data_IF_842748924687
#
_entry.id   IF_842748924687
#
_cell.length_a   1.000
_cell.length_b   1.000
_cell.length_c   1.000
_cell.angle_alpha   90.00
_cell.angle_beta   90.00
_cell.angle_gamma   90.00
#
_symmetry.space_group_name_H-M   'P 1'
#
loop_
_entity.id
_entity.type
_entity.pdbx_description
1 polymer ?
#
# COMPACT_ATOMS: atom_id res chain seq x y z
N UNK A 1 -39.63 -3.13 -20.40
CA UNK A 1 -38.82 -4.06 -19.30
C UNK A 1 -37.97 -4.08 -19.41
N UNK A 2 -36.63 -4.12 -18.64
CA UNK A 2 -36.34 -3.96 -17.55
C UNK A 2 -36.31 -5.87 -17.13
N UNK A 3 -34.63 -6.03 -16.83
CA UNK A 3 -33.97 -5.49 -15.85
C UNK A 3 -32.20 -5.91 -15.79
N UNK A 4 -31.94 -4.76 -15.47
CA UNK A 4 -30.37 -5.10 -15.39
C UNK A 4 -30.23 -6.28 -13.85
N UNK A 5 -29.30 -7.71 -14.44
CA UNK A 5 -28.77 -8.32 -13.57
C UNK A 5 -27.64 -7.89 -12.52
N UNK A 6 -28.00 -6.79 -11.60
CA UNK A 6 -27.10 -7.44 -10.44
C UNK A 6 -25.51 -7.36 -10.12
N UNK A 7 -25.00 -6.55 -10.70
CA UNK A 7 -23.60 -5.84 -9.95
C UNK A 7 -23.13 -5.88 -9.13
N UNK A 8 -23.35 -6.22 -7.77
CA UNK A 8 -23.38 -6.27 -6.27
C UNK A 8 -21.90 -6.96 -6.11
N UNK A 9 -21.54 -7.63 -6.51
CA UNK A 9 -20.37 -8.95 -6.14
C UNK A 9 -19.27 -8.51 -6.27
N UNK A 10 -18.93 -7.93 -7.54
CA UNK A 10 -17.95 -7.44 -7.93
C UNK A 10 -17.14 -5.89 -7.19
N UNK A 11 -17.92 -4.94 -6.82
CA UNK A 11 -18.13 -3.58 -6.18
C UNK A 11 -17.30 -4.50 -4.77
N UNK A 12 -17.72 -5.02 -3.71
CA UNK A 12 -17.05 -5.53 -2.77
C UNK A 12 -15.98 -5.84 -2.54
N UNK A 13 -15.36 -6.10 -3.64
CA UNK A 13 -13.79 -6.84 -3.76
C UNK A 13 -13.06 -5.30 -3.76
N UNK A 14 -13.63 -4.33 -4.59
CA UNK A 14 -12.62 -3.07 -4.92
C UNK A 14 -13.36 -2.33 -3.50
N UNK A 15 -14.27 -1.79 -3.39
CA UNK A 15 -14.47 -1.14 -2.35
C UNK A 15 -13.72 -1.65 -0.78
N UNK A 16 -13.03 -2.99 -0.40
CA UNK A 16 -12.06 -2.81 0.70
C UNK A 16 -10.81 -1.50 0.63
N UNK A 17 -10.34 -1.61 -0.28
CA UNK A 17 -9.24 -1.38 -1.00
C UNK A 17 -9.07 0.11 -0.18
N UNK A 18 -9.88 0.86 -0.46
CA UNK A 18 -9.97 2.11 -0.02
C UNK A 18 -11.27 3.24 1.02
N UNK A 19 -11.97 2.15 1.84
CA UNK A 19 -12.68 2.98 2.68
C UNK A 19 -12.03 2.82 4.08
N UNK A 20 -11.08 2.02 4.22
CA UNK A 20 -10.26 1.98 5.11
C UNK A 20 -9.47 3.76 5.65
N UNK A 21 -8.79 4.17 4.61
CA UNK A 21 -8.25 5.23 4.30
C UNK A 21 -9.25 6.40 4.22
N UNK A 22 -10.56 6.66 4.29
CA UNK A 22 -11.91 7.72 4.48
C UNK A 22 -12.69 6.85 5.99
N UNK A 23 -12.20 7.29 6.46
CA UNK A 23 -13.33 7.72 7.78
C UNK A 23 -13.43 9.21 8.34
N UNK A 24 -14.77 9.65 7.61
CA UNK A 24 -14.88 11.13 8.25
C UNK A 24 -16.05 10.18 9.72
N UNK A 25 -15.51 11.07 11.06
CA UNK A 25 -16.45 10.98 11.90
C UNK A 25 -17.60 11.94 11.66
N UNK A 26 -18.46 10.81 12.08
CA UNK A 26 -19.66 11.41 11.46
C UNK A 26 -20.36 12.47 12.28
N UNK A 27 -20.50 13.64 12.22
CA UNK A 27 -21.53 14.76 12.80
C UNK A 27 -22.36 15.71 11.58
N UNK A 28 -23.43 15.01 11.87
CA UNK A 28 -24.57 15.74 10.92
C UNK A 28 -24.45 17.73 11.80
N UNK A 29 -24.27 18.66 10.89
CA UNK A 29 -24.83 19.75 11.18
C UNK A 29 -24.85 20.47 9.70
N UNK A 30 -26.42 20.91 9.60
CA UNK A 30 -26.95 21.98 8.06
C UNK A 30 -26.21 22.97 8.25
N UNK A 31 -26.46 24.01 7.21
CA UNK A 31 -25.35 24.89 6.62
C UNK A 31 -25.49 26.29 7.34
N UNK A 32 -24.60 27.02 7.26
CA UNK A 32 -24.51 28.59 7.75
C UNK A 32 -23.80 29.39 6.72
N UNK A 33 -24.13 29.64 5.66
CA UNK A 33 -23.51 31.07 4.97
C UNK A 33 -22.68 31.67 5.37
N UNK A 34 -21.76 32.00 5.62
CA UNK A 34 -20.96 32.78 5.97
C UNK A 34 -19.39 33.34 4.52
N UNK A 35 -20.26 34.45 3.72
CA UNK A 35 -19.66 35.39 2.99
C UNK A 35 -18.83 35.95 3.49
N UNK A 36 -17.45 35.60 4.02
CA UNK A 36 -16.69 37.32 4.18
C UNK A 36 -15.43 36.48 3.33
N UNK A 37 -15.43 37.43 2.45
CA UNK A 37 -13.81 37.73 1.46
C UNK A 37 -12.66 37.52 2.76
N UNK A 38 -11.95 36.73 2.33
CA UNK A 38 -10.54 36.25 2.59
C UNK A 38 -9.45 36.71 1.75
N UNK A 39 -8.91 37.77 1.38
CA UNK A 39 -7.81 38.39 0.18
C UNK A 39 -7.51 36.80 -0.14
N UNK A 40 -7.18 37.06 -1.14
CA UNK A 40 -5.96 36.07 -2.12
C UNK A 40 -4.96 35.80 -1.05
N UNK A 41 -4.97 34.54 -0.70
CA UNK A 41 -3.88 33.87 0.35
C UNK A 41 -3.14 33.08 -1.11
N UNK A 42 -2.05 33.25 -0.98
CA UNK A 42 -1.28 32.04 -2.33
C UNK A 42 -0.92 31.06 -1.48
N UNK A 43 -1.79 30.01 -1.25
CA UNK A 43 -1.35 29.30 -0.91
C UNK A 43 0.22 28.36 -2.22
N UNK A 44 1.32 28.57 -1.28
CA UNK A 44 1.93 27.52 -2.34
C UNK A 44 1.58 25.91 -2.54
N UNK A 45 0.90 25.50 -3.17
CA UNK A 45 1.24 24.09 -3.51
C UNK A 45 2.17 23.17 -2.80
N UNK A 46 2.27 23.15 -1.82
CA UNK A 46 3.21 22.34 -1.27
C UNK A 46 3.47 20.77 -1.44
N UNK A 47 2.44 20.48 -2.75
CA UNK A 47 2.48 19.07 -2.52
C UNK A 47 2.29 18.87 -4.18
N UNK A 48 3.53 18.55 -4.51
CA UNK A 48 3.82 18.19 -5.83
C UNK A 48 3.34 16.88 -5.71
N UNK A 49 2.17 16.10 -6.68
CA UNK A 49 1.77 14.80 -6.34
C UNK A 49 2.39 14.69 -7.34
N UNK A 50 3.91 13.60 -6.94
CA UNK A 50 4.75 12.62 -7.58
C UNK A 50 4.05 11.04 -7.20
N UNK A 51 3.44 10.83 -8.43
CA UNK A 51 3.07 9.42 -8.51
C UNK A 51 3.89 8.34 -8.82
N UNK A 52 4.72 7.23 -8.37
CA UNK A 52 5.23 6.21 -8.70
C UNK A 52 3.60 4.45 -9.69
N UNK A 53 4.54 4.54 -10.21
CA UNK A 53 3.75 3.32 -10.82
C UNK A 53 4.76 2.20 -11.65
N UNK A 54 4.61 1.15 -11.11
CA UNK A 54 5.63 -0.21 -11.57
C UNK A 54 4.51 -1.37 -12.33
N UNK A 55 5.00 -1.28 -13.70
CA UNK A 55 4.58 -2.31 -14.19
C UNK A 55 4.93 -3.63 -14.85
N UNK A 56 4.35 -5.13 -13.85
CA UNK A 56 5.13 -5.91 -13.90
C UNK A 56 5.17 -6.68 -15.15
N UNK A 57 6.20 -7.34 -15.29
CA UNK A 57 6.33 -8.53 -16.45
C UNK A 57 5.00 -8.81 -17.05
N UNK A 58 4.51 -8.98 -18.09
CA UNK A 58 3.28 -9.91 -18.37
C UNK A 58 2.91 -11.15 -17.60
N UNK A 59 3.69 -12.07 -17.80
CA UNK A 59 3.85 -13.34 -16.97
C UNK A 59 3.58 -13.03 -15.64
N UNK A 60 4.17 -11.81 -14.55
CA UNK A 60 3.79 -11.81 -13.40
C UNK A 60 2.30 -10.69 -13.04
N UNK A 61 2.39 -10.79 -14.26
CA UNK A 61 0.69 -9.66 -14.10
C UNK A 61 -0.46 -10.93 -14.28
N UNK A 62 0.07 -12.24 -14.91
CA UNK A 62 -1.11 -12.55 -15.45
C UNK A 62 -1.15 -13.71 -13.44
N UNK A 63 -0.46 -13.78 -13.11
CA UNK A 63 -0.34 -14.54 -11.86
C UNK A 63 -0.88 -13.89 -10.92
N UNK A 64 -0.36 -12.32 -10.76
CA UNK A 64 -1.41 -11.75 -9.95
C UNK A 64 -2.79 -11.87 -10.05
N UNK A 65 -3.15 -11.59 -11.12
CA UNK A 65 -4.49 -11.61 -11.18
C UNK A 65 -5.02 -13.09 -11.74
N UNK A 66 -4.31 -13.97 -11.38
CA UNK A 66 -4.71 -15.64 -10.99
C UNK A 66 -4.81 -15.58 -9.09
N UNK A 67 -4.25 -14.96 -8.38
CA UNK A 67 -4.26 -14.59 -6.97
C UNK A 67 -5.75 -13.74 -6.90
N UNK A 68 -5.77 -12.28 -7.29
CA UNK A 68 -6.55 -11.61 -7.06
C UNK A 68 -8.12 -12.46 -7.75
N UNK A 69 -8.34 -13.02 -8.04
CA UNK A 69 -9.26 -13.60 -8.19
C UNK A 69 -9.22 -15.44 -7.85
N UNK A 70 -8.82 -15.49 -6.61
CA UNK A 70 -8.84 -16.84 -6.08
C UNK A 70 -9.28 -16.75 -4.50
N UNK A 71 -9.50 -16.91 -3.37
CA UNK A 71 -9.25 -17.00 -2.10
C UNK A 71 -7.91 -16.59 -1.45
N UNK A 72 -7.19 -16.81 -2.18
CA UNK A 72 -5.49 -16.71 -1.61
C UNK A 72 -5.82 -14.95 -1.42
N UNK A 73 -6.68 -14.45 -2.21
CA UNK A 73 -6.52 -12.63 -1.62
C UNK A 73 -6.59 -12.59 -0.45
N UNK A 74 -8.32 -12.66 -0.03
CA UNK A 74 -8.68 -12.72 1.38
C UNK A 74 -8.06 -13.32 2.15
N UNK A 75 -7.49 -14.00 2.10
CA UNK A 75 -6.49 -15.20 2.84
C UNK A 75 -5.04 -14.24 3.30
N UNK A 76 -4.78 -13.61 2.70
CA UNK A 76 -3.74 -13.27 2.81
C UNK A 76 -3.57 -11.68 3.59
N UNK A 77 -4.79 -11.46 3.95
CA UNK A 77 -5.57 -9.80 4.64
C UNK A 77 -5.18 -10.13 6.17
N UNK A 78 -4.50 -9.60 6.81
CA UNK A 78 -4.34 -9.54 8.08
C UNK A 78 -5.29 -8.42 8.57
N UNK A 79 -6.54 -8.61 9.98
CA UNK A 79 -7.22 -7.28 9.75
C UNK A 79 -6.48 -6.16 10.59
N UNK A 80 -5.42 -6.59 11.51
CA UNK A 80 -4.45 -5.58 12.61
C UNK A 80 -3.50 -5.15 11.71
N UNK A 81 -4.02 -3.71 11.63
CA UNK A 81 -3.26 -2.56 11.12
C UNK A 81 -2.03 -2.01 11.48
N UNK A 82 -0.89 -2.04 10.84
CA UNK A 82 0.14 -0.91 11.57
C UNK A 82 0.99 -0.22 10.59
N UNK A 83 0.90 1.10 10.69
CA UNK A 83 1.61 1.66 9.55
C UNK A 83 3.35 1.48 9.33
N UNK A 84 3.78 1.35 10.58
CA UNK A 84 5.37 0.40 10.68
C UNK A 84 5.33 -1.22 10.46
N UNK A 85 4.38 -2.05 9.90
CA UNK A 85 4.38 -3.08 10.24
C UNK A 85 5.51 -3.95 9.80
N UNK A 86 6.09 -4.53 9.91
CA UNK A 86 6.91 -5.86 9.64
C UNK A 86 6.81 -7.05 8.34
N UNK A 87 7.06 -6.68 7.43
CA UNK A 87 6.80 -7.39 6.48
C UNK A 87 6.97 -9.27 6.64
N UNK A 88 7.70 -9.70 7.60
CA UNK A 88 8.44 -10.66 7.91
C UNK A 88 7.64 -11.32 8.77
N UNK A 89 6.43 -10.55 9.54
CA UNK A 89 5.52 -11.19 10.46
C UNK A 89 4.23 -10.98 10.24
N UNK A 90 3.43 -11.71 10.84
CA UNK A 90 2.40 -11.43 10.34
C UNK A 90 1.07 -10.81 11.34
N UNK A 91 1.56 -10.92 12.52
CA UNK A 91 1.18 -9.26 13.22
C UNK A 91 0.23 -8.88 12.92
N UNK A 92 1.05 -7.45 12.26
CA UNK A 92 0.39 -6.47 11.49
C UNK A 92 0.43 -6.41 10.24
N UNK A 93 -0.36 -5.63 9.05
CA UNK A 93 -0.10 -5.31 8.00
C UNK A 93 -0.68 -4.32 7.90
N UNK A 94 0.43 -3.39 6.57
CA UNK A 94 -0.12 -2.41 6.01
C UNK A 94 -0.21 -2.36 4.60
N UNK A 95 -0.92 -1.57 3.78
CA UNK A 95 -1.19 -1.95 2.28
C UNK A 95 0.02 -2.64 1.45
N UNK A 96 0.97 -1.74 1.44
CA UNK A 96 2.39 -2.26 1.15
C UNK A 96 2.57 -3.33 1.35
N UNK A 97 2.83 -3.94 2.21
CA UNK A 97 3.07 -5.34 2.86
C UNK A 97 2.20 -6.22 2.36
N UNK A 98 0.97 -5.80 2.20
CA UNK A 98 -0.16 -7.12 1.64
C UNK A 98 -0.33 -7.04 0.22
N UNK A 99 0.40 -6.01 -0.37
CA UNK A 99 0.52 -5.75 -1.85
C UNK A 99 2.00 -6.90 -2.48
N UNK A 100 3.07 -6.91 -1.21
CA UNK A 100 4.12 -7.83 -1.36
C UNK A 100 4.27 -8.80 -1.03
N UNK A 101 2.83 -9.44 -0.17
CA UNK A 101 2.33 -10.97 -0.20
C UNK A 101 1.70 -11.18 -0.70
N UNK A 102 1.04 -10.44 -1.94
CA UNK A 102 -0.07 -11.03 -2.72
C UNK A 102 0.98 -11.33 -4.60
N UNK A 103 2.16 -10.44 -4.60
CA UNK A 103 3.46 -10.56 -5.52
C UNK A 103 3.60 -12.14 -5.03
N UNK A 104 4.56 -11.95 -4.07
CA UNK A 104 5.27 -13.21 -3.63
C UNK A 104 3.92 -14.60 -3.46
N UNK A 105 2.78 -14.79 -3.40
CA UNK A 105 1.74 -15.39 -3.65
C UNK A 105 1.88 -15.63 -4.90
N UNK A 106 1.42 -14.32 -5.49
CA UNK A 106 1.58 -14.89 -7.57
C UNK A 106 2.52 -15.75 -7.42
N UNK A 107 3.67 -15.03 -7.58
CA UNK A 107 5.33 -15.32 -8.01
C UNK A 107 5.95 -17.12 -7.77
N UNK A 108 5.33 -17.01 -6.56
CA UNK A 108 5.79 -18.87 -5.99
C UNK A 108 4.12 -19.98 -6.18
N UNK A 109 3.35 -19.12 -6.51
CA UNK A 109 2.01 -19.62 -6.56
C UNK A 109 1.28 -20.94 -5.32
N UNK A 110 2.01 -19.64 -4.14
CA UNK A 110 1.23 -20.27 -2.62
C UNK A 110 0.40 -19.94 -2.22
N UNK A 111 -0.31 -20.06 -1.04
CA UNK A 111 -1.45 -19.43 -0.34
C UNK A 111 -0.55 -19.84 1.68
N UNK A 112 0.56 -20.42 1.60
CA UNK A 112 0.67 -20.44 3.09
C UNK A 112 2.04 -19.41 3.13
N UNK A 113 1.21 -18.55 4.13
CA UNK A 113 2.00 -17.48 4.96
C UNK A 113 3.59 -17.79 5.26
N UNK A 114 3.83 -18.94 6.07
CA UNK A 114 4.96 -19.41 6.27
C UNK A 114 5.95 -19.50 4.90
N UNK A 115 5.52 -19.91 3.87
CA UNK A 115 6.17 -20.49 2.39
C UNK A 115 6.51 -19.25 2.05
N UNK A 116 5.51 -17.82 2.18
CA UNK A 116 5.58 -16.31 1.38
C UNK A 116 7.06 -15.73 2.54
N UNK A 117 6.81 -16.34 3.60
CA UNK A 117 7.86 -14.97 4.85
C UNK A 117 8.86 -15.80 4.57
N UNK A 118 9.44 -16.99 4.17
CA UNK A 118 10.61 -17.51 3.24
C UNK A 118 11.21 -17.01 2.70
N UNK A 119 10.04 -16.88 1.40
CA UNK A 119 10.85 -16.14 0.62
C UNK A 119 10.74 -14.75 0.50
N UNK A 120 10.33 -13.64 1.54
CA UNK A 120 10.33 -12.55 1.95
C UNK A 120 12.14 -12.55 2.13
N UNK A 121 12.23 -13.27 3.34
CA UNK A 121 13.45 -13.36 4.17
C UNK A 121 14.68 -13.75 3.08
N UNK A 122 14.18 -14.63 2.17
CA UNK A 122 15.37 -14.76 1.34
C UNK A 122 15.61 -13.77 -0.03
N UNK A 123 14.43 -13.07 -0.07
CA UNK A 123 14.83 -12.64 -1.69
C UNK A 123 14.38 -10.84 -1.48
N UNK A 124 13.73 -10.71 -0.51
CA UNK A 124 12.97 -9.20 -0.11
C UNK A 124 13.86 -8.07 0.77
N UNK A 125 14.17 -7.14 0.25
CA UNK A 125 15.04 -6.17 1.03
C UNK A 125 13.97 -4.80 1.83
N UNK A 126 12.87 -5.29 2.88
CA UNK A 126 12.55 -4.47 3.13
C UNK A 126 12.98 -2.58 3.44
N UNK A 127 12.55 -1.23 3.36
CA UNK A 127 13.20 -0.03 3.70
C UNK A 127 13.24 -0.39 5.54
N UNK A 128 14.64 -0.14 6.10
CA UNK A 128 14.41 0.23 7.07
C UNK A 128 14.26 1.85 7.80
N UNK A 129 13.55 1.95 8.75
CA UNK A 129 12.97 3.45 8.55
C UNK A 129 14.02 3.93 9.96
N UNK A 130 14.32 4.92 10.41
CA UNK A 130 14.77 5.81 11.52
C UNK A 130 13.89 7.00 11.76
N UNK A 131 13.35 6.36 12.88
CA UNK A 131 12.56 7.31 14.34
C UNK A 131 13.52 7.96 14.56
N UNK A 132 13.42 9.26 14.70
CA UNK A 132 14.64 10.09 15.69
C UNK A 132 13.91 9.87 17.04
N UNK A 133 14.89 9.51 17.93
CA UNK A 133 14.37 9.91 19.49
C UNK A 133 13.01 10.37 19.61
N UNK A 134 12.99 12.11 19.50
CA UNK A 134 12.01 12.60 19.25
C UNK A 134 10.27 12.49 18.84
N UNK A 135 10.70 11.72 17.64
CA UNK A 135 9.23 11.79 17.00
C UNK A 135 8.57 10.30 17.99
N UNK A 136 9.39 9.59 17.83
CA UNK A 136 8.85 8.42 18.96
C UNK A 136 8.25 8.77 20.54
N UNK A 137 8.91 9.44 20.86
CA UNK A 137 8.42 10.53 21.64
C UNK A 137 6.84 11.19 22.40
N UNK A 138 7.08 12.05 20.92
CA UNK A 138 5.74 12.54 20.62
C UNK A 138 4.86 12.09 20.12
N UNK A 139 4.61 11.28 19.14
CA UNK A 139 4.50 10.45 18.17
C UNK A 139 3.49 9.32 18.22
N UNK A 140 4.04 8.21 19.37
CA UNK A 140 3.56 7.49 19.88
C UNK A 140 2.34 7.74 20.48
N UNK A 141 1.36 8.74 20.79
CA UNK A 141 0.81 9.32 21.83
C UNK A 141 -0.80 9.38 20.68
N UNK A 142 -1.16 9.49 19.43
CA UNK A 142 -1.95 10.13 18.83
C UNK A 142 -2.31 9.45 17.40
N UNK A 143 -1.91 8.09 17.01
CA UNK A 143 -2.02 7.95 15.77
C UNK A 143 -2.42 6.25 15.83
N UNK A 144 -4.01 5.58 15.72
CA UNK A 144 -4.45 4.49 15.11
C UNK A 144 -3.51 4.04 14.11
N UNK A 145 -3.11 3.14 14.78
CA UNK A 145 -2.50 2.51 13.46
C UNK A 145 -0.95 2.40 13.67
N UNK A 146 -0.24 3.13 14.97
CA UNK A 146 1.22 2.75 15.03
C UNK A 146 1.61 2.22 16.02
N UNK A 147 2.19 0.68 16.17
CA UNK A 147 2.31 -0.31 16.33
C UNK A 147 3.95 -1.05 15.97
N UNK A 148 4.38 -1.14 16.98
CA UNK A 148 6.25 -2.13 16.62
C UNK A 148 6.31 -3.29 17.07
N UNK A 149 5.38 -4.30 18.12
CA UNK A 149 5.57 -5.15 18.35
C UNK A 149 5.84 -6.41 17.98
N UNK A 150 6.22 -6.27 16.48
CA UNK A 150 6.35 -7.24 15.51
C UNK A 150 7.65 -7.01 15.26
N UNK A 151 8.47 -6.20 15.40
CA UNK A 151 9.78 -5.54 15.08
C UNK A 151 10.73 -6.46 16.24
N UNK A 152 10.07 -6.75 17.65
CA UNK A 152 10.72 -7.25 18.68
C UNK A 152 11.88 -6.74 19.43
N UNK A 153 11.50 -4.83 19.22
CA UNK A 153 12.62 -4.10 19.74
C UNK A 153 14.23 -4.05 18.64
N UNK A 154 13.79 -4.47 17.63
CA UNK A 154 14.67 -4.08 16.47
C UNK A 154 14.39 -3.24 15.86
N UNK A 155 14.97 -3.08 14.68
CA UNK A 155 14.85 -2.00 13.75
C UNK A 155 13.21 -1.71 12.72
N UNK A 156 12.73 -0.78 12.56
CA UNK A 156 11.98 -0.39 11.94
C UNK A 156 11.89 -1.21 10.37
N UNK A 157 11.72 -2.05 9.97
CA UNK A 157 11.59 -2.74 8.69
C UNK A 157 10.27 -2.31 7.95
N UNK A 158 10.17 -1.67 7.21
CA UNK A 158 9.01 -1.23 6.36
C UNK A 158 9.03 -1.85 4.45
N UNK A 159 7.51 -2.56 3.92
CA UNK A 159 7.21 -2.55 2.83
C UNK A 159 7.49 -1.50 2.21
N UNK A 160 7.91 -0.22 1.27
CA UNK A 160 7.46 0.83 0.49
C UNK A 160 7.76 0.95 -0.84
N UNK A 161 7.12 1.30 -1.58
CA UNK A 161 6.61 1.34 -3.17
C UNK A 161 8.61 0.89 -3.47
N UNK A 162 9.10 1.88 -3.35
CA UNK A 162 10.76 2.16 -3.68
C UNK A 162 11.22 0.35 -3.27
N UNK A 163 11.26 -0.42 -2.30
CA UNK A 163 11.24 -1.54 -1.97
C UNK A 163 10.85 -2.27 -2.57
N UNK A 164 9.57 -2.39 -3.30
CA UNK A 164 9.03 -3.43 -4.11
C UNK A 164 9.35 -3.04 -5.85
N UNK A 165 9.81 -1.65 -5.71
CA UNK A 165 10.14 -1.67 -6.89
C UNK A 165 11.69 -1.96 -7.21
N UNK A 166 12.73 -2.08 -6.27
CA UNK A 166 13.34 -2.43 -6.24
C UNK A 166 13.08 -4.32 -6.04
N UNK A 167 12.69 -4.67 -5.51
CA UNK A 167 12.72 -6.08 -5.83
C UNK A 167 12.16 -6.54 -7.18
N UNK A 168 11.35 -5.96 -7.70
CA UNK A 168 10.50 -6.57 -9.11
C UNK A 168 11.81 -6.11 -10.04
N UNK A 169 12.81 -5.16 -10.08
CA UNK A 169 13.93 -4.81 -11.22
C UNK A 169 14.88 -5.67 -10.70
N UNK A 170 15.37 -5.80 -9.47
CA UNK A 170 16.87 -6.96 -9.27
C UNK A 170 16.04 -8.17 -9.73
N UNK A 171 15.03 -8.95 -10.01
CA UNK A 171 14.73 -10.21 -10.22
C UNK A 171 14.14 -10.12 -12.12
N UNK A 172 14.28 -9.03 -12.29
CA UNK A 172 13.70 -9.08 -14.01
C UNK A 172 12.21 -8.87 -14.39
N UNK A 173 11.74 -8.37 -13.14
CA UNK A 173 10.63 -8.89 -13.29
C UNK A 173 9.69 -7.51 -13.24
N UNK A 174 10.10 -6.50 -13.18
CA UNK A 174 9.22 -5.13 -13.62
C UNK A 174 9.96 -4.74 -15.17
N UNK A 175 8.32 -4.49 -15.61
CA UNK A 175 8.46 -3.78 -17.09
C UNK A 175 8.74 -2.39 -17.67
N UNK A 176 8.08 -1.63 -16.70
CA UNK A 176 8.14 -0.43 -16.61
C UNK A 176 8.36 -0.04 -15.22
N UNK A 177 8.71 1.30 -15.38
CA UNK A 177 8.49 2.21 -13.86
C UNK A 177 8.56 3.65 -14.52
N UNK A 178 7.33 4.42 -13.85
CA UNK A 178 6.77 5.40 -14.16
C UNK A 178 6.37 6.34 -13.21
N UNK A 179 7.24 7.59 -13.56
CA UNK A 179 6.43 8.79 -12.19
C UNK A 179 5.46 9.78 -13.30
N UNK A 180 4.43 9.74 -12.63
CA UNK A 180 3.24 10.69 -13.07
C UNK A 180 4.10 12.18 -11.61
N UNK A 181 3.91 13.19 -12.96
CA UNK A 181 4.05 14.78 -12.71
C UNK A 181 2.69 15.33 -12.65
N UNK A 182 2.51 16.44 -12.13
CA UNK A 182 2.16 17.74 -13.01
C UNK A 182 2.67 18.57 -14.15
N UNK A 183 3.44 17.71 -14.88
CA UNK A 183 4.57 18.12 -16.25
C UNK A 183 3.50 16.62 -17.07
N UNK A 184 3.36 16.11 -16.52
CA UNK A 184 3.36 14.47 -17.65
C UNK A 184 3.79 12.95 -16.97
N UNK A 185 3.85 12.30 -18.02
CA UNK A 185 4.40 11.08 -17.44
C UNK A 185 5.97 10.37 -17.78
N UNK A 186 6.94 10.76 -16.69
CA UNK A 186 8.45 10.25 -17.15
C UNK A 186 8.62 8.84 -17.37
N UNK A 187 9.03 8.08 -18.05
CA UNK A 187 9.25 6.72 -17.99
C UNK A 187 10.94 7.13 -17.36
N UNK A 188 11.04 5.63 -16.12
CA UNK A 188 11.88 5.54 -15.07
C UNK A 188 12.93 4.50 -16.25
N UNK A 189 14.39 4.84 -16.68
CA UNK A 189 14.71 3.02 -17.18
C UNK A 189 14.93 2.44 -15.89
N UNK A 190 14.20 1.27 -15.78
CA UNK A 190 14.71 -0.06 -15.37
C UNK A 190 16.08 -0.41 -15.82
N UNK A 191 16.95 0.27 -14.73
CA UNK A 191 18.25 -0.37 -15.20
C UNK A 191 18.81 -1.75 -14.67
N UNK A 192 18.54 -2.61 -15.93
CA UNK A 192 18.81 -3.99 -16.25
C UNK A 192 20.33 -4.40 -15.53
#
# INVERSE_FOLDING_TARGET
>A
MGLFGNDRRRRAQGEWLCRLQSLPGGGRRRPQRAQAGFSRRVLPSVFDLKTGIVIPTPEVQAEILRVLNSKTYADLHVPAYSVVANPYDWQYQNCTNFVMSVLVAAIYGTDDRAEITRHLRAHYEPQTVKLSGITRAVGSIFVDGFATADHRGGPLKISTFDSIVRFLTTYGMAQAVLEVTEEGIVEKQVAL
#
